data_IF_259985311175
#
_entry.id   IF_259985311175
#
_cell.length_a   1.000
_cell.length_b   1.000
_cell.length_c   1.000
_cell.angle_alpha   90.00
_cell.angle_beta   90.00
_cell.angle_gamma   90.00
#
_symmetry.space_group_name_H-M   'P 1'
#
loop_
_entity.id
_entity.type
_entity.pdbx_description
1 polymer ?
#
# COMPACT_ATOMS: atom_id res chain seq x y z
N UNK A 1 8.95 7.03 9.90
CA UNK A 1 9.30 6.84 11.55
C UNK A 1 9.91 7.04 11.98
N UNK A 2 10.36 8.56 12.66
CA UNK A 2 11.37 8.58 13.60
C UNK A 2 11.56 8.52 14.81
N UNK A 3 11.84 7.82 15.70
CA UNK A 3 11.74 7.43 17.06
C UNK A 3 10.71 6.56 17.39
N UNK A 4 10.61 5.62 17.60
CA UNK A 4 10.79 4.68 18.73
C UNK A 4 11.41 3.53 18.36
N UNK A 5 12.93 3.41 18.17
CA UNK A 5 13.51 1.63 18.15
C UNK A 5 13.68 1.36 19.60
N UNK A 6 13.23 0.31 19.65
CA UNK A 6 13.56 -0.32 20.90
C UNK A 6 14.67 0.17 21.73
N UNK A 7 16.00 -0.27 20.72
CA UNK A 7 17.65 0.33 20.89
C UNK A 7 17.71 1.49 21.63
N UNK A 8 17.20 2.39 21.19
CA UNK A 8 17.14 4.36 22.02
C UNK A 8 16.27 4.47 23.10
N UNK A 9 15.22 3.62 22.96
CA UNK A 9 14.61 3.71 24.22
C UNK A 9 15.06 2.64 25.42
N UNK A 10 15.72 1.79 25.25
CA UNK A 10 16.70 0.90 26.29
C UNK A 10 17.30 1.60 27.29
N UNK A 11 18.30 2.62 26.32
CA UNK A 11 19.12 3.76 26.17
C UNK A 11 18.51 4.68 27.69
N UNK A 12 17.17 4.82 27.30
CA UNK A 12 16.75 6.28 28.08
C UNK A 12 17.21 7.62 27.51
N UNK A 13 16.94 7.49 25.84
CA UNK A 13 17.01 8.30 25.06
C UNK A 13 15.99 9.60 24.37
N UNK A 14 14.98 8.95 25.06
CA UNK A 14 13.28 9.17 24.65
C UNK A 14 12.94 9.50 25.63
N UNK A 15 12.75 10.74 26.75
CA UNK A 15 12.41 10.95 27.63
C UNK A 15 10.69 10.61 27.60
N UNK A 16 10.02 10.83 28.16
CA UNK A 16 8.63 10.53 28.70
C UNK A 16 7.89 12.27 28.73
N UNK A 17 6.57 11.76 28.00
CA UNK A 17 5.76 12.97 28.05
C UNK A 17 4.73 12.25 28.71
N UNK A 18 4.11 12.88 29.29
CA UNK A 18 2.68 12.43 30.00
C UNK A 18 1.34 13.08 29.96
N UNK A 19 0.34 12.87 29.62
CA UNK A 19 -0.62 14.02 29.72
C UNK A 19 -1.02 14.20 31.77
N UNK A 20 -0.90 15.36 32.13
CA UNK A 20 -1.34 15.96 33.18
C UNK A 20 -3.30 16.16 33.64
N UNK A 21 -3.66 17.15 32.93
CA UNK A 21 -4.34 17.91 32.53
C UNK A 21 -5.24 18.41 31.35
N UNK A 22 -6.57 18.83 30.96
CA UNK A 22 -7.25 19.37 29.77
C UNK A 22 -7.77 20.67 30.57
N UNK A 23 -7.67 21.95 30.61
CA UNK A 23 -8.98 22.61 30.89
C UNK A 23 -9.11 23.51 29.69
N UNK A 24 -10.50 23.26 29.53
CA UNK A 24 -11.32 23.81 28.18
C UNK A 24 -10.14 23.18 26.90
N UNK A 25 -9.80 24.62 26.02
CA UNK A 25 -8.96 24.62 24.94
C UNK A 25 -7.50 23.97 25.17
N UNK A 26 -7.29 24.25 26.86
CA UNK A 26 -5.76 24.04 26.87
C UNK A 26 -5.10 22.56 27.68
N UNK A 27 -4.24 22.23 27.12
CA UNK A 27 -3.28 20.64 27.31
C UNK A 27 -2.44 20.93 28.31
N UNK A 28 -2.16 20.21 29.49
CA UNK A 28 -1.09 20.42 30.45
C UNK A 28 -0.46 19.26 30.02
N UNK A 29 0.52 19.15 29.86
CA UNK A 29 2.08 17.99 29.76
C UNK A 29 3.13 18.16 30.66
N UNK A 30 3.75 16.79 31.55
CA UNK A 30 4.48 16.61 31.85
C UNK A 30 5.85 16.31 30.95
N UNK A 31 7.03 16.64 31.09
CA UNK A 31 8.14 16.24 30.37
C UNK A 31 9.05 15.76 31.53
N UNK A 32 9.82 14.28 31.98
CA UNK A 32 10.35 13.69 32.34
C UNK A 32 11.69 12.47 31.39
N UNK A 33 12.86 12.64 32.38
CA UNK A 33 14.19 12.29 31.25
C UNK A 33 14.92 12.87 30.56
N UNK A 34 15.61 12.52 29.69
CA UNK A 34 16.73 12.86 28.81
C UNK A 34 16.02 12.65 27.67
N UNK A 35 16.24 14.17 27.10
CA UNK A 35 15.85 14.32 25.42
C UNK A 35 16.78 14.04 24.43
N UNK A 36 16.55 13.67 23.31
CA UNK A 36 17.64 14.00 22.37
C UNK A 36 17.33 16.02 21.88
N UNK A 37 16.48 16.20 21.64
CA UNK A 37 15.97 17.62 21.46
C UNK A 37 15.88 18.23 22.20
N UNK A 38 16.40 19.35 22.03
CA UNK A 38 15.56 20.28 23.22
C UNK A 38 13.91 20.48 23.67
N UNK A 39 13.97 20.33 24.86
CA UNK A 39 12.52 19.67 25.52
C UNK A 39 11.52 21.25 24.61
N UNK A 40 11.79 22.40 24.42
CA UNK A 40 10.95 23.09 23.72
C UNK A 40 10.50 23.12 22.62
N UNK A 41 11.86 22.22 21.67
CA UNK A 41 11.17 21.36 20.27
C UNK A 41 10.88 20.16 20.37
N UNK A 42 10.33 19.37 22.00
CA UNK A 42 9.77 18.13 22.02
C UNK A 42 8.68 18.59 22.50
N UNK A 43 7.84 19.95 22.93
CA UNK A 43 6.79 20.15 23.34
C UNK A 43 6.24 20.95 22.16
N UNK A 44 6.51 21.29 21.41
CA UNK A 44 6.14 21.83 20.32
C UNK A 44 5.45 20.63 19.37
N UNK A 45 6.51 19.42 18.74
CA UNK A 45 5.85 18.44 18.03
C UNK A 45 4.80 17.77 18.82
N UNK A 46 5.01 17.95 20.40
CA UNK A 46 4.12 17.31 21.09
C UNK A 46 2.31 18.23 20.73
N UNK A 47 2.49 19.22 21.00
CA UNK A 47 1.34 20.58 20.27
C UNK A 47 1.03 20.12 18.94
N UNK A 48 1.65 19.92 17.83
CA UNK A 48 1.34 19.70 16.83
C UNK A 48 0.83 18.55 16.24
N UNK A 49 1.29 17.62 16.85
CA UNK A 49 0.33 16.30 17.23
C UNK A 49 -0.88 16.25 18.03
N UNK A 50 -0.83 16.79 19.27
CA UNK A 50 -2.75 17.15 19.71
C UNK A 50 -3.11 18.12 18.53
N UNK A 51 -2.78 18.85 18.25
CA UNK A 51 -3.63 19.83 17.25
C UNK A 51 -4.17 19.00 16.04
N UNK A 52 -3.41 18.27 15.34
CA UNK A 52 -3.63 16.95 14.34
C UNK A 52 -4.60 15.77 14.86
N UNK A 53 -4.55 15.74 15.60
CA UNK A 53 -5.43 14.98 16.35
C UNK A 53 -6.45 15.83 17.03
N UNK A 54 -6.82 16.61 17.87
CA UNK A 54 -8.36 17.57 18.05
C UNK A 54 -8.08 19.03 17.70
N UNK A 55 -8.06 19.58 16.62
CA UNK A 55 -8.10 20.59 16.25
C UNK A 55 -8.77 22.09 17.24
N UNK A 56 -9.67 21.64 18.06
CA UNK A 56 -9.87 22.60 19.00
C UNK A 56 -9.10 23.09 20.35
N UNK A 57 -7.94 21.99 20.29
CA UNK A 57 -6.73 23.16 21.58
C UNK A 57 -6.55 24.21 21.03
N UNK A 58 -6.38 24.57 21.40
CA UNK A 58 -5.56 26.13 21.24
C UNK A 58 -4.01 26.31 21.32
N UNK A 59 -4.08 25.65 22.54
CA UNK A 59 -2.70 25.72 23.79
C UNK A 59 -2.37 24.30 24.47
N UNK A 60 -0.73 24.59 24.38
CA UNK A 60 -0.09 23.02 24.52
C UNK A 60 0.72 23.84 25.69
N UNK A 61 0.72 23.54 27.05
CA UNK A 61 1.91 23.80 28.02
C UNK A 61 2.13 22.80 29.13
N UNK A 62 3.51 23.59 29.24
CA UNK A 62 3.76 22.45 30.83
C UNK A 62 3.29 22.43 31.79
N UNK A 63 2.99 21.98 32.93
CA UNK A 63 2.87 21.85 34.56
C UNK A 63 3.56 22.92 34.68
N UNK A 64 5.03 22.63 34.89
CA UNK A 64 6.23 23.63 35.23
C UNK A 64 7.39 24.24 34.10
N UNK A 65 7.00 25.18 33.70
CA UNK A 65 7.79 25.85 33.18
C UNK A 65 9.48 25.72 32.62
N UNK A 66 9.83 25.64 34.07
CA UNK A 66 11.44 24.80 33.87
C UNK A 66 11.35 23.59 33.68
N UNK A 67 10.60 23.30 33.30
CA UNK A 67 10.70 21.71 32.55
C UNK A 67 10.83 22.06 31.25
N UNK A 68 11.06 23.25 30.46
CA UNK A 68 11.88 23.22 29.42
C UNK A 68 13.07 23.76 29.27
N UNK A 69 13.20 24.16 30.61
CA UNK A 69 14.96 24.16 30.26
C UNK A 69 16.22 23.08 30.20
N UNK A 70 17.11 22.98 29.06
CA UNK A 70 17.63 21.66 28.99
C UNK A 70 18.67 21.85 30.12
N UNK A 71 18.89 22.54 31.05
CA UNK A 71 20.08 22.76 31.89
C UNK A 71 19.53 23.19 33.13
N UNK A 72 19.53 22.30 34.38
CA UNK A 72 19.17 22.63 35.35
C UNK A 72 20.38 22.87 36.62
N UNK A 73 20.00 24.19 37.26
CA UNK A 73 21.44 24.91 38.09
C UNK A 73 21.15 23.97 39.30
N UNK A 74 21.50 23.17 39.94
CA UNK A 74 21.78 22.86 41.32
C UNK A 74 22.66 23.91 42.08
N UNK A 75 21.72 24.52 42.90
CA UNK A 75 22.59 25.68 44.12
C UNK A 75 22.71 24.62 45.73
N UNK A 76 23.48 25.20 46.46
CA UNK A 76 23.95 24.67 47.74
C UNK A 76 22.73 25.35 48.76
N UNK A 77 22.24 24.32 48.99
CA UNK A 77 20.84 25.03 50.20
C UNK A 77 21.48 26.22 51.06
N UNK A 78 22.88 26.26 51.39
CA UNK A 78 23.35 26.73 52.61
C UNK A 78 24.24 28.02 52.18
N UNK A 79 24.67 27.96 51.00
CA UNK A 79 25.94 29.05 50.34
C UNK A 79 25.19 29.89 48.87
N UNK A 80 24.29 29.23 48.60
CA UNK A 80 23.69 29.71 47.34
C UNK A 80 24.38 29.79 46.35
N UNK A 81 25.73 29.35 46.32
CA UNK A 81 26.60 28.89 45.61
C UNK A 81 25.79 27.85 44.52
N UNK A 82 26.14 27.97 43.03
CA UNK A 82 26.08 26.95 42.12
C UNK A 82 26.93 26.23 41.92
N UNK A 83 26.09 24.60 42.18
CA UNK A 83 27.43 23.29 42.83
C UNK A 83 27.56 23.17 41.50
N UNK A 84 26.55 22.69 40.23
CA UNK A 84 26.84 22.06 39.09
C UNK A 84 25.44 22.25 38.46
N UNK A 85 25.87 22.39 37.19
CA UNK A 85 24.97 22.11 36.21
C UNK A 85 25.00 20.90 35.54
N UNK A 86 23.34 20.95 36.20
CA UNK A 86 23.12 19.33 35.29
C UNK A 86 22.45 19.50 33.93
N UNK A 87 23.09 18.88 32.80
CA UNK A 87 22.68 19.04 31.53
C UNK A 87 20.97 17.67 31.62
N UNK A 88 20.25 18.02 31.25
CA UNK A 88 18.83 17.29 30.94
C UNK A 88 19.01 16.98 29.54
N UNK A 89 19.88 17.12 28.19
CA UNK A 89 19.72 16.34 27.17
C UNK A 89 20.13 15.03 27.21
N UNK A 90 19.78 14.27 26.13
CA UNK A 90 20.72 12.87 26.06
C UNK A 90 22.18 12.94 25.37
N UNK A 91 22.88 12.21 25.92
CA UNK A 91 23.81 11.82 25.56
C UNK A 91 24.37 11.99 24.01
N UNK A 92 24.78 12.33 23.36
CA UNK A 92 25.14 12.07 21.69
C UNK A 92 25.58 10.41 21.10
N UNK A 93 24.74 9.54 21.37
CA UNK A 93 25.42 8.19 21.32
C UNK A 93 25.80 8.31 19.55
N UNK A 94 25.89 8.46 18.77
CA UNK A 94 26.81 8.19 17.43
C UNK A 94 27.22 9.44 17.08
N UNK A 95 27.30 10.38 17.88
CA UNK A 95 28.02 11.47 16.77
C UNK A 95 27.13 12.57 15.77
N UNK A 96 25.88 11.98 15.93
CA UNK A 96 25.00 12.85 14.63
C UNK A 96 24.91 14.36 14.93
N UNK A 97 24.57 14.32 16.45
CA UNK A 97 24.44 16.15 16.67
C UNK A 97 25.34 16.90 16.79
N UNK A 98 26.94 16.27 16.73
CA UNK A 98 28.12 16.80 16.68
C UNK A 98 28.63 17.34 15.25
N UNK A 99 28.17 15.99 14.63
CA UNK A 99 28.30 16.27 13.12
C UNK A 99 27.57 17.04 12.71
N UNK A 100 25.89 17.15 12.91
CA UNK A 100 25.31 18.27 12.63
C UNK A 100 25.74 19.74 12.87
N UNK A 101 25.60 19.94 14.31
CA UNK A 101 26.33 20.92 14.90
C UNK A 101 28.07 21.45 13.65
N UNK A 102 28.72 20.91 13.33
CA UNK A 102 30.07 20.66 12.95
C UNK A 102 29.44 21.33 11.29
N UNK A 103 28.76 20.96 10.85
CA UNK A 103 27.70 21.18 9.48
C UNK A 103 27.51 22.42 9.61
N UNK A 104 27.13 22.94 10.75
CA UNK A 104 26.24 24.60 10.58
C UNK A 104 24.74 24.28 10.88
N UNK A 105 24.33 23.03 10.86
CA UNK A 105 23.28 22.92 10.70
C UNK A 105 22.61 22.17 12.35
N UNK A 106 21.16 23.48 12.72
CA UNK A 106 20.68 23.59 13.87
C UNK A 106 20.17 21.77 14.52
N UNK A 107 20.73 21.30 15.17
CA UNK A 107 19.47 19.90 15.50
C UNK A 107 18.25 19.83 15.65
N UNK A 108 18.28 21.37 16.70
CA UNK A 108 17.11 21.67 16.95
C UNK A 108 16.45 23.32 16.24
N UNK A 109 16.06 22.74 14.86
CA UNK A 109 15.46 23.95 14.21
C UNK A 109 14.76 24.71 14.88
N UNK A 110 14.74 26.05 15.19
CA UNK A 110 13.76 26.87 16.35
C UNK A 110 12.73 27.17 15.20
N UNK A 111 11.60 26.33 15.13
CA UNK A 111 10.22 26.80 14.16
C UNK A 111 9.64 27.87 14.83
N UNK A 112 10.12 28.89 14.52
CA UNK A 112 10.26 30.45 14.69
C UNK A 112 8.78 31.13 14.16
N UNK A 113 7.52 30.17 13.49
CA UNK A 113 6.07 30.16 12.96
C UNK A 113 5.65 30.20 14.44
N UNK A 114 5.83 29.55 15.35
CA UNK A 114 5.31 29.45 16.02
C UNK A 114 5.07 30.09 17.41
N UNK A 115 6.23 30.55 18.03
CA UNK A 115 6.25 32.01 18.98
C UNK A 115 5.64 33.21 18.68
N UNK A 116 6.15 33.93 17.77
CA UNK A 116 6.05 35.21 17.31
C UNK A 116 4.23 35.60 17.30
N UNK A 117 3.47 34.29 17.24
CA UNK A 117 2.30 34.49 16.72
C UNK A 117 1.69 35.35 18.34
N UNK A 118 1.91 35.68 19.63
CA UNK A 118 1.82 35.81 20.75
C UNK A 118 1.84 36.87 21.39
N UNK A 119 2.81 37.87 20.40
CA UNK A 119 3.33 39.13 20.52
C UNK A 119 2.77 39.99 19.99
N UNK A 120 1.36 40.48 20.09
CA UNK A 120 1.32 41.51 19.76
C UNK A 120 -0.73 41.74 19.53
N UNK A 121 -0.60 42.70 20.76
CA UNK A 121 -1.97 43.31 21.24
C UNK A 121 -2.72 43.35 19.83
N UNK A 122 -3.73 43.05 19.21
CA UNK A 122 -4.83 43.35 18.18
C UNK A 122 -5.64 42.20 18.41
N UNK A 123 -6.89 42.69 18.94
CA UNK A 123 -8.24 42.28 18.70
C UNK A 123 -9.03 41.58 18.25
N UNK A 124 -9.79 40.40 17.50
CA UNK A 124 -10.70 40.16 16.95
C UNK A 124 -11.66 39.60 17.39
N UNK A 125 -12.56 40.30 17.45
CA UNK A 125 -13.77 40.15 17.55
C UNK A 125 -14.53 38.77 16.69
N UNK A 126 -15.09 38.25 16.99
CA UNK A 126 -15.91 37.11 16.38
C UNK A 126 -17.75 37.15 17.23
N UNK A 127 -18.16 37.73 16.55
CA UNK A 127 -19.30 37.80 16.82
C UNK A 127 -20.31 36.75 17.28
N UNK A 128 -20.98 36.57 18.10
CA UNK A 128 -22.16 35.77 18.83
C UNK A 128 -22.41 34.88 18.06
N UNK A 129 -22.91 33.37 18.67
CA UNK A 129 -24.36 32.93 18.54
C UNK A 129 -25.22 33.00 19.94
N UNK A 130 -26.20 33.16 19.53
CA UNK A 130 -27.51 32.62 20.87
C UNK A 130 -27.71 31.46 21.35
N UNK A 131 -27.75 31.98 23.19
CA UNK A 131 -28.53 30.45 23.76
C UNK A 131 -30.17 29.80 23.27
N UNK A 132 -30.44 29.03 22.91
CA UNK A 132 -32.04 28.36 23.47
C UNK A 132 -32.24 27.27 24.50
N UNK A 133 -32.42 27.31 25.56
CA UNK A 133 -33.09 26.26 26.29
C UNK A 133 -34.40 26.25 26.55
N UNK A 134 -35.05 24.74 26.46
CA UNK A 134 -35.79 23.79 27.18
C UNK A 134 -36.93 23.36 26.86
N UNK A 135 -37.02 21.92 27.34
CA UNK A 135 -38.21 21.02 27.66
C UNK A 135 -38.76 20.14 26.48
N UNK A 136 -38.65 18.95 27.17
CA UNK A 136 -38.90 17.69 26.47
C UNK A 136 -40.86 17.90 26.88
N UNK A 137 -41.54 17.39 25.96
CA UNK A 137 -42.55 15.69 26.22
C UNK A 137 -42.58 15.15 25.34
N UNK A 138 -43.28 13.63 25.66
CA UNK A 138 -43.62 12.22 25.33
C UNK A 138 -44.11 12.76 23.30
N UNK A 139 -43.60 11.69 22.76
CA UNK A 139 -43.87 11.26 21.42
C UNK A 139 -43.50 9.75 21.30
N UNK A 140 -44.00 8.69 21.14
CA UNK A 140 -43.11 7.93 20.54
C UNK A 140 -42.44 7.59 19.71
N UNK A 141 -41.17 7.87 19.00
CA UNK A 141 -40.69 8.45 18.29
C UNK A 141 -40.59 7.33 17.38
N UNK A 142 -40.92 7.66 15.90
CA UNK A 142 -40.38 6.66 14.64
C UNK A 142 -38.84 6.04 14.84
N UNK A 143 -39.11 5.10 14.99
CA UNK A 143 -37.43 4.19 14.83
C UNK A 143 -36.52 4.65 13.69
N UNK A 144 -35.87 4.99 13.74
CA UNK A 144 -34.57 5.28 12.97
C UNK A 144 -34.71 4.21 11.61
N UNK A 145 -34.94 2.97 11.59
CA UNK A 145 -35.05 1.82 10.73
C UNK A 145 -36.11 2.15 10.21
N UNK A 146 -37.38 2.79 10.52
CA UNK A 146 -38.37 2.72 9.66
C UNK A 146 -38.50 4.49 8.70
N UNK A 147 -37.48 5.23 8.97
CA UNK A 147 -37.75 6.35 8.06
C UNK A 147 -37.27 6.10 6.66
N UNK A 148 -37.93 6.62 5.37
CA UNK A 148 -37.97 6.28 3.84
C UNK A 148 -36.28 6.64 4.10
N UNK A 149 -35.95 5.60 2.55
CA UNK A 149 -34.42 5.12 2.39
C UNK A 149 -33.48 6.02 2.01
N UNK A 150 -34.13 7.57 1.91
CA UNK A 150 -33.77 8.73 1.20
C UNK A 150 -32.90 9.13 2.75
N UNK A 151 -33.99 9.43 3.83
CA UNK A 151 -33.88 10.32 4.98
C UNK A 151 -32.67 9.52 5.98
N UNK A 152 -32.98 7.53 5.45
CA UNK A 152 -31.62 6.99 6.45
C UNK A 152 -30.75 7.59 5.78
N UNK A 153 -30.23 7.48 4.35
CA UNK A 153 -28.71 7.93 3.60
C UNK A 153 -28.23 9.25 4.39
N UNK A 154 -29.22 10.08 4.21
CA UNK A 154 -28.65 11.31 4.23
C UNK A 154 -28.70 11.58 6.42
N UNK A 155 -29.73 11.20 7.10
CA UNK A 155 -29.11 10.87 8.15
C UNK A 155 -27.88 10.08 8.56
N UNK A 156 -27.53 9.00 8.17
CA UNK A 156 -26.01 8.74 8.16
C UNK A 156 -24.72 9.65 7.69
N UNK A 157 -25.53 10.42 6.60
CA UNK A 157 -23.97 11.04 5.77
C UNK A 157 -23.49 12.19 6.59
N UNK A 158 -24.80 12.73 6.90
CA UNK A 158 -24.90 13.74 8.31
C UNK A 158 -23.92 13.06 9.95
N UNK A 159 -24.45 11.98 10.39
CA UNK A 159 -23.78 11.59 11.63
C UNK A 159 -22.66 11.30 11.66
N UNK A 160 -22.04 10.03 10.76
CA UNK A 160 -20.49 9.15 10.61
C UNK A 160 -20.01 10.45 10.44
N UNK A 161 -18.57 10.34 11.52
CA UNK A 161 -17.10 10.69 11.39
C UNK A 161 -16.61 10.44 9.63
N UNK A 162 -16.10 11.28 8.82
CA UNK A 162 -15.80 10.89 7.56
C UNK A 162 -15.12 9.55 7.31
N UNK A 163 -14.09 9.38 7.93
CA UNK A 163 -13.37 8.32 8.06
C UNK A 163 -13.80 7.03 8.53
N UNK A 164 -15.20 6.86 8.75
CA UNK A 164 -15.73 5.29 9.33
C UNK A 164 -17.31 5.83 7.81
N UNK A 165 -17.60 6.50 7.20
CA UNK A 165 -18.75 6.34 6.08
C UNK A 165 -18.78 5.34 5.27
N UNK A 166 -17.67 5.32 4.54
CA UNK A 166 -17.49 3.78 3.72
C UNK A 166 -18.10 2.41 4.51
N UNK A 167 -17.37 2.68 5.63
CA UNK A 167 -17.52 1.69 6.20
C UNK A 167 -18.90 0.95 6.88
N UNK A 168 -19.76 2.12 7.09
CA UNK A 168 -21.35 2.29 7.65
C UNK A 168 -21.86 2.30 6.54
N UNK A 169 -21.61 2.67 5.23
CA UNK A 169 -22.29 2.23 3.97
C UNK A 169 -22.40 1.16 4.03
N UNK A 170 -21.60 0.43 3.70
CA UNK A 170 -21.34 -0.91 3.26
C UNK A 170 -22.19 -2.12 4.16
N UNK A 171 -22.10 -1.78 5.57
CA UNK A 171 -22.56 -2.68 6.49
C UNK A 171 -24.43 -2.34 6.45
N UNK A 172 -24.86 -1.08 5.78
CA UNK A 172 -26.32 -0.90 5.74
C UNK A 172 -26.21 -1.42 4.27
N UNK A 173 -25.55 -0.81 3.35
CA UNK A 173 -26.04 -1.98 1.87
C UNK A 173 -26.46 -3.42 1.97
N UNK A 174 -26.04 -3.88 2.92
CA UNK A 174 -26.47 -5.39 3.42
C UNK A 174 -27.94 -5.90 4.27
N UNK A 175 -28.41 -4.76 4.91
CA UNK A 175 -29.56 -4.48 5.26
C UNK A 175 -30.75 -4.35 4.61
N UNK A 176 -30.89 -2.92 3.68
CA UNK A 176 -31.87 -2.21 2.22
C UNK A 176 -31.04 -2.70 1.38
N UNK A 177 -31.92 -3.35 0.54
CA UNK A 177 -32.36 -3.61 -0.84
C UNK A 177 -32.40 -2.48 -2.19
N UNK A 178 -32.31 -1.45 -1.36
CA UNK A 178 -32.83 -0.20 -2.34
C UNK A 178 -31.58 0.44 -2.55
N UNK A 179 -30.52 0.67 -1.16
CA UNK A 179 -29.71 1.05 -1.53
C UNK A 179 -28.23 0.51 -1.82
N UNK A 180 -28.60 -1.17 -1.78
CA UNK A 180 -27.53 -2.28 -2.56
C UNK A 180 -28.28 -1.92 -4.01
N UNK A 181 -29.44 -1.89 -4.78
CA UNK A 181 -29.37 -1.46 -6.33
C UNK A 181 -28.90 -0.44 -6.42
N UNK A 182 -29.04 0.85 -5.89
CA UNK A 182 -28.32 1.62 -6.22
C UNK A 182 -26.65 2.23 -5.68
N UNK A 183 -25.86 1.49 -5.31
CA UNK A 183 -24.62 0.68 -5.44
C UNK A 183 -24.13 -0.14 -6.16
N UNK A 184 -25.02 -0.54 -6.94
CA UNK A 184 -24.72 -1.45 -8.00
C UNK A 184 -25.35 -1.52 -9.53
N UNK A 185 -25.85 -0.09 -9.66
CA UNK A 185 -26.05 0.47 -10.67
C UNK A 185 -24.90 0.75 -11.46
N UNK A 186 -24.55 0.44 -12.71
CA UNK A 186 -23.24 -0.13 -13.05
C UNK A 186 -22.47 1.43 -13.65
N UNK A 187 -22.82 1.95 -13.44
CA UNK A 187 -21.84 3.40 -13.99
C UNK A 187 -22.06 4.62 -13.04
N UNK A 188 -22.29 4.00 -11.40
CA UNK A 188 -22.36 4.85 -10.65
C UNK A 188 -20.54 4.64 -9.55
N UNK A 189 -19.69 4.95 -10.65
CA UNK A 189 -18.38 5.41 -10.33
C UNK A 189 -18.00 6.13 -9.38
N UNK A 190 -19.25 7.25 -9.69
CA UNK A 190 -19.11 8.86 -8.64
C UNK A 190 -19.59 8.51 -7.45
N UNK A 191 -20.35 7.63 -7.29
CA UNK A 191 -20.71 7.30 -5.50
C UNK A 191 -19.43 7.30 -4.90
N UNK A 192 -18.59 6.10 -5.08
CA UNK A 192 -17.44 5.38 -4.29
C UNK A 192 -16.33 6.62 -4.60
N UNK A 193 -15.92 7.31 -5.70
CA UNK A 193 -15.25 8.56 -5.72
C UNK A 193 -15.91 9.58 -4.83
N UNK A 194 -17.42 9.71 -4.54
CA UNK A 194 -17.42 11.00 -3.48
C UNK A 194 -17.05 10.44 -2.25
N UNK A 195 -17.15 9.19 -2.27
CA UNK A 195 -16.98 8.81 -0.37
C UNK A 195 -15.58 8.55 -0.62
N UNK A 196 -14.48 8.25 -1.43
CA UNK A 196 -13.53 8.20 -0.97
C UNK A 196 -12.79 9.40 -0.99
N UNK A 197 -13.19 10.46 -1.54
CA UNK A 197 -12.85 11.75 -1.12
C UNK A 197 -13.36 12.39 -0.11
N UNK A 198 -14.44 12.34 1.13
CA UNK A 198 -15.06 12.72 1.79
C UNK A 198 -14.08 12.14 2.90
N UNK A 199 -13.81 10.29 2.82
CA UNK A 199 -13.11 9.66 3.95
C UNK A 199 -11.75 10.00 3.77
N UNK A 200 -10.87 10.00 2.94
CA UNK A 200 -9.78 9.80 2.82
C UNK A 200 -9.30 11.27 2.16
N UNK A 201 -10.08 12.42 2.24
CA UNK A 201 -9.86 13.80 2.40
C UNK A 201 -9.52 14.33 0.77
N UNK A 202 -10.03 15.05 0.38
CA UNK A 202 -9.42 15.52 -0.76
C UNK A 202 -7.85 15.81 -0.66
N UNK A 203 -6.75 15.31 -1.64
CA UNK A 203 -5.32 15.52 -1.44
C UNK A 203 -5.34 17.40 -1.15
N UNK A 204 -4.81 17.58 0.66
CA UNK A 204 -4.97 19.20 0.28
C UNK A 204 -3.57 19.31 0.02
N UNK A 205 -3.22 20.60 -0.59
CA UNK A 205 -2.80 21.47 -1.43
C UNK A 205 -0.81 21.15 -0.87
N UNK A 206 -0.48 20.90 0.61
CA UNK A 206 0.74 20.68 0.72
C UNK A 206 1.55 19.35 1.23
N UNK A 207 0.53 18.85 0.93
CA UNK A 207 1.69 16.83 0.53
C UNK A 207 1.92 16.88 -1.05
N UNK A 208 2.16 17.61 -1.58
CA UNK A 208 2.68 18.08 -3.04
C UNK A 208 3.67 19.07 -2.95
N UNK A 209 4.23 19.46 -1.94
CA UNK A 209 5.74 20.29 -2.56
C UNK A 209 6.45 19.93 -0.75
N UNK A 210 7.72 18.91 -1.20
CA UNK A 210 8.45 18.66 -1.34
C UNK A 210 8.91 18.73 -2.54
N UNK A 211 9.19 20.03 -2.85
CA UNK A 211 9.11 21.00 -4.21
C UNK A 211 8.37 19.79 -5.18
N UNK A 212 7.57 19.87 -5.99
CA UNK A 212 7.10 20.05 -7.17
C UNK A 212 6.89 21.42 -7.54
N UNK A 213 7.82 22.42 -8.12
CA UNK A 213 8.25 23.63 -8.78
C UNK A 213 6.62 24.18 -8.38
N UNK A 214 6.10 25.10 -7.50
CA UNK A 214 5.41 25.57 -7.44
C UNK A 214 4.13 24.99 -7.82
N UNK A 215 3.78 23.97 -8.71
CA UNK A 215 2.66 23.58 -9.56
C UNK A 215 1.72 21.83 -9.06
N UNK A 216 2.10 21.65 -7.86
CA UNK A 216 1.17 20.71 -7.64
C UNK A 216 0.43 21.31 -5.98
N UNK A 217 -0.51 21.91 -6.08
CA UNK A 217 -1.58 21.76 -5.15
C UNK A 217 -3.02 21.42 -6.56
N UNK A 218 -3.64 19.83 -5.80
CA UNK A 218 -4.42 19.14 -6.65
C UNK A 218 -5.31 18.49 -5.18
N UNK A 219 -6.80 18.59 -5.75
CA UNK A 219 -7.83 17.69 -4.76
C UNK A 219 -7.19 16.21 -4.56
N UNK A 220 -8.28 15.68 -3.73
CA UNK A 220 -8.11 14.27 -3.56
C UNK A 220 -8.01 13.28 -4.84
N UNK A 221 -8.82 14.05 -5.86
CA UNK A 221 -8.89 13.29 -6.85
C UNK A 221 -7.89 13.13 -7.37
N UNK A 222 -6.44 13.44 -7.42
CA UNK A 222 -5.11 13.31 -7.69
C UNK A 222 -4.10 12.75 -6.73
N UNK A 223 -4.52 12.26 -5.31
CA UNK A 223 -4.29 11.46 -4.14
C UNK A 223 -4.50 10.44 -4.58
N UNK A 224 -5.75 10.19 -5.54
CA UNK A 224 -6.23 8.89 -5.98
C UNK A 224 -5.58 8.42 -6.95
N UNK A 225 -5.55 9.19 -8.08
CA UNK A 225 -5.17 8.83 -9.16
C UNK A 225 -3.29 8.98 -8.92
N UNK A 226 -2.52 9.54 -8.44
CA UNK A 226 -1.31 9.62 -8.15
C UNK A 226 -1.01 7.77 -7.19
N UNK A 227 -2.01 7.72 -6.25
CA UNK A 227 -1.38 6.62 -5.73
C UNK A 227 -2.10 5.09 -6.62
N UNK A 228 -3.19 5.35 -7.75
CA UNK A 228 -3.25 4.87 -8.78
C UNK A 228 -2.16 4.72 -9.88
N UNK A 229 -1.08 5.57 -9.90
CA UNK A 229 -0.11 5.40 -10.43
C UNK A 229 0.89 4.70 -9.94
N UNK A 230 0.84 5.37 -8.50
CA UNK A 230 2.01 4.66 -8.00
C UNK A 230 2.03 3.08 -7.63
N UNK A 231 0.35 2.42 -7.75
CA UNK A 231 0.49 1.33 -7.83
C UNK A 231 0.68 0.50 -8.85
N UNK A 232 0.13 1.01 -10.45
CA UNK A 232 0.56 0.85 -11.23
C UNK A 232 2.38 1.00 -11.88
N UNK A 233 3.00 1.70 -11.43
CA UNK A 233 4.12 1.86 -11.32
C UNK A 233 4.65 0.55 -10.91
N UNK A 234 4.64 0.31 -9.13
CA UNK A 234 5.22 -0.82 -8.90
C UNK A 234 4.68 -1.68 -9.38
N UNK A 235 3.23 -2.39 -10.03
CA UNK A 235 3.05 -2.95 -10.67
C UNK A 235 4.20 -3.44 -11.90
N UNK A 236 4.18 -2.60 -12.63
CA UNK A 236 5.55 -2.56 -13.78
C UNK A 236 7.29 -2.45 -13.16
N UNK A 237 7.26 -2.25 -12.10
CA UNK A 237 8.63 -2.49 -12.27
C UNK A 237 8.78 -3.72 -11.26
N UNK A 238 7.98 -4.74 -10.73
CA UNK A 238 7.90 -6.04 -10.41
C UNK A 238 7.86 -6.90 -11.29
N UNK A 239 6.81 -6.41 -12.50
CA UNK A 239 6.82 -7.39 -13.59
C UNK A 239 8.55 -7.60 -14.19
N UNK A 240 8.88 -5.48 -14.27
CA UNK A 240 10.05 -5.83 -14.75
C UNK A 240 11.26 -6.97 -14.01
N UNK A 241 11.25 -6.48 -12.88
CA UNK A 241 11.86 -7.56 -12.36
C UNK A 241 11.94 -8.97 -12.40
N UNK A 242 10.77 -9.57 -12.57
CA UNK A 242 10.13 -10.71 -12.44
C UNK A 242 10.59 -11.23 -14.17
N UNK A 243 10.56 -10.36 -14.69
CA UNK A 243 10.93 -10.79 -16.46
C UNK A 243 12.38 -10.88 -16.74
N UNK A 244 13.59 -9.98 -15.74
CA UNK A 244 14.72 -10.55 -15.45
C UNK A 244 15.10 -11.90 -14.98
N UNK A 245 14.41 -12.27 -13.98
CA UNK A 245 14.58 -13.53 -13.29
C UNK A 245 14.06 -14.57 -14.08
N UNK A 246 13.24 -14.24 -14.71
CA UNK A 246 12.95 -15.65 -15.48
C UNK A 246 13.71 -15.83 -16.76
N UNK A 247 14.20 -14.59 -17.32
CA UNK A 247 15.07 -14.51 -18.44
C UNK A 247 16.57 -15.64 -17.83
N UNK A 248 16.66 -15.60 -16.82
CA UNK A 248 17.93 -16.27 -16.42
C UNK A 248 19.03 -16.14 -16.89
N UNK A 249 19.66 -14.58 -17.01
CA UNK A 249 20.76 -13.72 -17.66
C UNK A 249 21.62 -14.30 -16.70
N UNK A 250 21.81 -14.39 -15.69
CA UNK A 250 23.03 -15.13 -15.07
C UNK A 250 22.83 -16.08 -13.70
N UNK A 251 23.43 -17.36 -13.56
CA UNK A 251 23.00 -18.32 -12.84
C UNK A 251 22.41 -17.69 -11.05
N UNK A 252 23.26 -16.92 -11.04
CA UNK A 252 22.85 -15.66 -9.56
C UNK A 252 21.49 -15.75 -9.55
N UNK A 253 20.69 -15.47 -10.63
CA UNK A 253 19.72 -14.64 -11.01
C UNK A 253 18.14 -15.36 -11.34
N UNK A 254 18.71 -16.84 -11.37
CA UNK A 254 17.53 -17.46 -11.47
C UNK A 254 16.13 -17.64 -10.45
N UNK A 255 14.85 -17.35 -11.23
CA UNK A 255 13.86 -17.51 -10.19
C UNK A 255 14.00 -18.33 -9.66
N UNK A 256 13.01 -18.41 -8.25
CA UNK A 256 13.00 -19.42 -7.21
C UNK A 256 11.77 -19.09 -6.25
N UNK A 257 10.93 -19.67 -5.85
CA UNK A 257 9.25 -19.42 -4.84
C UNK A 257 10.30 -18.61 -3.93
N UNK A 258 11.27 -18.43 -3.00
CA UNK A 258 11.69 -17.74 -2.21
C UNK A 258 11.98 -15.97 -2.49
N UNK A 259 12.20 -16.29 -3.68
CA UNK A 259 12.28 -14.72 -4.45
C UNK A 259 11.15 -14.27 -4.97
N UNK A 260 10.65 -15.19 -5.88
CA UNK A 260 8.80 -14.43 -6.27
C UNK A 260 8.38 -14.03 -5.17
N UNK A 261 8.48 -14.68 -3.94
CA UNK A 261 7.30 -14.25 -3.04
C UNK A 261 7.96 -13.10 -2.16
N UNK A 262 9.57 -12.74 -1.95
CA UNK A 262 9.78 -11.59 -1.11
C UNK A 262 9.48 -10.77 -2.34
N UNK A 263 9.97 -10.49 -4.02
CA UNK A 263 9.69 -9.72 -4.85
C UNK A 263 8.15 -9.01 -4.92
N UNK A 264 7.03 -10.28 -4.74
CA UNK A 264 5.96 -9.50 -4.45
C UNK A 264 5.85 -8.71 -2.98
N UNK A 265 5.87 -9.39 -1.94
CA UNK A 265 5.90 -8.68 -0.83
C UNK A 265 6.23 -7.39 -0.43
N UNK A 266 7.77 -7.47 -0.89
CA UNK A 266 8.54 -5.83 -0.48
C UNK A 266 7.30 -4.47 -1.27
N UNK A 267 6.85 -5.23 -2.38
CA UNK A 267 6.30 -3.88 -3.01
C UNK A 267 4.49 -3.98 -2.63
N UNK A 268 4.42 -4.89 -1.56
CA UNK A 268 2.78 -4.73 -0.94
C UNK A 268 1.85 -5.37 -1.22
N UNK A 269 0.41 -5.37 -0.63
CA UNK A 269 -0.43 -6.62 -1.07
C UNK A 269 -0.97 -5.26 -2.38
N UNK A 270 -0.53 -4.24 -2.69
CA UNK A 270 -1.13 -3.55 -3.83
C UNK A 270 -0.98 -3.88 -4.96
N UNK A 271 -0.33 -4.78 -5.28
CA UNK A 271 0.34 -5.05 -6.79
C UNK A 271 -1.40 -5.89 -7.75
N UNK A 272 -0.98 -5.17 -8.94
CA UNK A 272 -2.02 -5.51 -9.59
C UNK A 272 -2.01 -7.37 -10.44
N UNK A 273 -1.25 -7.84 -10.23
CA UNK A 273 -0.75 -9.72 -10.45
C UNK A 273 -1.92 -9.75 -11.86
N UNK A 274 -3.09 -9.51 -11.25
CA UNK A 274 -4.01 -10.10 -12.48
C UNK A 274 -4.65 -9.31 -13.78
N UNK A 275 -3.69 -7.71 -13.96
CA UNK A 275 -3.98 -6.79 -14.84
C UNK A 275 -2.45 -7.19 -15.48
N UNK A 276 -2.85 -6.78 -17.22
CA UNK A 276 -1.76 -6.34 -17.82
C UNK A 276 -0.41 -5.57 -17.71
N UNK A 277 0.84 -5.47 -17.34
CA UNK A 277 1.33 -4.44 -17.51
C UNK A 277 1.19 -3.44 -19.01
N UNK A 278 2.06 -2.40 -18.94
CA UNK A 278 1.90 -1.73 -20.14
C UNK A 278 3.00 -2.25 -21.23
N UNK A 279 3.71 -3.36 -20.69
CA UNK A 279 4.05 -3.77 -21.84
C UNK A 279 3.09 -5.53 -22.60
N UNK A 280 1.95 -5.33 -21.98
CA UNK A 280 0.93 -6.31 -22.02
C UNK A 280 1.13 -7.87 -21.32
N UNK A 281 2.37 -7.95 -20.33
CA UNK A 281 2.97 -9.02 -19.76
C UNK A 281 2.08 -8.79 -18.53
N UNK A 282 1.67 -10.08 -18.36
CA UNK A 282 1.48 -11.21 -16.90
C UNK A 282 2.09 -11.90 -16.12
N UNK A 283 2.42 -11.77 -15.00
CA UNK A 283 3.08 -12.15 -13.79
C UNK A 283 3.06 -13.84 -14.03
N UNK A 284 1.77 -14.33 -14.31
CA UNK A 284 1.21 -15.59 -14.46
C UNK A 284 1.74 -16.54 -15.63
N UNK A 285 2.10 -15.87 -16.95
CA UNK A 285 2.76 -16.18 -18.22
C UNK A 285 3.79 -16.20 -17.89
N UNK A 286 4.63 -15.09 -17.50
CA UNK A 286 5.84 -14.53 -17.35
C UNK A 286 7.01 -15.71 -16.45
N UNK A 287 5.99 -16.06 -15.16
CA UNK A 287 6.49 -17.47 -14.56
C UNK A 287 6.71 -18.44 -15.43
N UNK A 288 5.69 -18.76 -16.03
CA UNK A 288 5.33 -20.33 -17.13
C UNK A 288 6.56 -19.85 -18.30
N UNK A 289 7.33 -18.97 -18.85
CA UNK A 289 8.12 -18.54 -19.34
C UNK A 289 9.34 -18.72 -18.87
N UNK A 290 9.63 -18.52 -17.71
CA UNK A 290 10.99 -18.80 -17.22
C UNK A 290 12.01 -19.88 -17.64
N UNK A 291 12.96 -19.73 -17.84
CA UNK A 291 14.04 -20.16 -18.94
C UNK A 291 15.36 -20.63 -17.91
N UNK A 292 15.95 -22.11 -18.23
CA UNK A 292 17.07 -22.92 -17.93
C UNK A 292 16.55 -22.59 -15.74
N UNK A 293 15.00 -23.21 -15.47
CA UNK A 293 14.47 -22.98 -14.29
C UNK A 293 13.84 -24.57 -14.19
N UNK A 294 13.98 -25.37 -13.30
CA UNK A 294 13.31 -26.23 -13.27
C UNK A 294 11.84 -26.21 -13.31
N UNK A 295 11.04 -27.58 -14.11
CA UNK A 295 9.67 -27.42 -14.07
C UNK A 295 9.26 -27.19 -12.22
N UNK A 296 9.35 -28.27 -11.35
CA UNK A 296 9.56 -28.19 -10.32
C UNK A 296 8.86 -26.51 -9.20
N UNK A 297 10.50 -26.08 -9.90
CA UNK A 297 10.64 -24.35 -9.44
C UNK A 297 9.56 -23.51 -10.06
N UNK A 298 8.84 -23.88 -10.90
CA UNK A 298 8.51 -23.23 -11.99
C UNK A 298 6.40 -23.46 -11.28
N UNK A 299 6.54 -24.84 -11.36
CA UNK A 299 5.01 -24.78 -10.43
C UNK A 299 4.87 -24.61 -9.15
N UNK A 300 6.02 -24.67 -8.05
CA UNK A 300 5.99 -23.74 -6.59
C UNK A 300 5.73 -22.68 -7.34
N UNK A 301 6.27 -21.89 -8.37
CA UNK A 301 6.43 -20.30 -8.38
C UNK A 301 4.63 -20.07 -8.69
N UNK A 302 4.27 -20.84 -9.62
CA UNK A 302 2.92 -20.72 -10.27
C UNK A 302 1.53 -21.42 -8.70
N UNK A 303 2.08 -21.76 -7.65
CA UNK A 303 1.16 -22.37 -6.91
C UNK A 303 1.03 -20.76 -5.77
N UNK A 304 2.48 -20.54 -5.56
CA UNK A 304 2.57 -19.45 -4.81
C UNK A 304 1.63 -18.29 -5.29
N UNK A 305 1.43 -17.58 -7.07
CA UNK A 305 1.06 -16.93 -7.76
C UNK A 305 -0.31 -17.30 -7.69
N UNK A 306 -1.13 -18.47 -7.76
CA UNK A 306 -2.64 -18.52 -7.60
C UNK A 306 -3.04 -18.96 -6.40
N UNK A 307 -2.09 -19.54 -5.71
CA UNK A 307 -3.21 -19.85 -4.02
C UNK A 307 -2.41 -18.76 -2.91
N UNK A 308 -1.76 -18.24 -3.00
CA UNK A 308 -1.08 -17.45 -1.67
C UNK A 308 -1.56 -16.01 -2.40
N UNK A 309 -1.32 -15.22 -3.58
CA UNK A 309 -1.59 -14.00 -4.18
C UNK A 309 -2.84 -14.13 -5.17
N UNK A 310 -3.56 -15.06 -5.30
CA UNK A 310 -5.15 -15.16 -5.93
C UNK A 310 -4.95 -14.39 -7.71
N UNK A 311 -4.08 -15.20 -8.22
CA UNK A 311 -3.54 -14.95 -9.66
C UNK A 311 -4.66 -16.07 -10.11
N UNK A 312 -5.50 -15.52 -11.35
CA UNK A 312 -6.72 -16.11 -11.96
C UNK A 312 -5.85 -16.46 -13.56
N UNK A 313 -5.97 -17.74 -13.63
CA UNK A 313 -5.18 -18.48 -14.47
C UNK A 313 -6.09 -18.45 -16.22
N UNK A 314 -6.95 -18.03 -16.45
CA UNK A 314 -7.70 -17.52 -17.25
C UNK A 314 -7.82 -16.07 -18.10
N UNK A 315 -6.77 -15.33 -17.82
CA UNK A 315 -6.08 -14.57 -18.18
C UNK A 315 -5.00 -14.14 -19.42
N UNK A 316 -5.09 -13.81 -20.56
CA UNK A 316 -4.01 -13.89 -21.26
C UNK A 316 -3.08 -12.57 -21.29
N UNK A 317 -1.86 -12.54 -21.49
CA UNK A 317 -1.23 -11.40 -21.86
C UNK A 317 -1.54 -10.93 -23.13
N UNK A 318 -0.62 -9.90 -23.23
CA UNK A 318 -1.68 -9.10 -24.48
C UNK A 318 -0.20 -8.23 -25.02
N UNK A 319 0.79 -8.56 -25.24
CA UNK A 319 1.88 -7.84 -25.57
C UNK A 319 2.23 -7.71 -26.98
N UNK A 320 1.66 -7.86 -28.23
CA UNK A 320 1.12 -7.55 -29.40
C UNK A 320 -0.47 -8.82 -30.21
N UNK A 321 -0.67 -7.48 -31.05
CA UNK A 321 -1.77 -8.30 -32.20
C UNK A 321 -1.54 -9.85 -32.12
N UNK A 322 -0.21 -10.02 -32.48
CA UNK A 322 0.26 -11.54 -32.43
C UNK A 322 1.22 -12.31 -31.32
N UNK A 323 0.91 -11.77 -30.33
CA UNK A 323 1.27 -12.23 -29.23
C UNK A 323 0.57 -12.44 -28.07
N UNK A 324 -0.55 -12.94 -28.02
CA UNK A 324 -1.53 -13.13 -26.66
C UNK A 324 -1.41 -14.60 -26.14
N UNK A 325 -0.42 -14.41 -24.67
CA UNK A 325 -0.68 -16.25 -24.61
C UNK A 325 -1.24 -16.12 -22.76
N UNK A 326 -1.72 -17.59 -23.06
CA UNK A 326 -2.24 -17.84 -21.35
C UNK A 326 -1.42 -18.80 -20.74
N UNK A 327 -1.02 -18.74 -19.58
CA UNK A 327 -0.52 -19.78 -18.59
C UNK A 327 -0.36 -20.61 -19.48
N UNK A 328 -1.41 -21.29 -19.31
CA UNK A 328 -1.96 -23.20 -19.73
C UNK A 328 -1.17 -23.50 -20.99
N UNK A 329 -1.59 -22.59 -22.25
CA UNK A 329 -0.60 -22.74 -23.29
C UNK A 329 0.99 -22.34 -23.45
N UNK A 330 1.39 -21.35 -23.02
CA UNK A 330 2.60 -21.58 -22.57
C UNK A 330 3.18 -22.80 -21.51
N UNK A 331 2.75 -22.91 -20.47
CA UNK A 331 2.76 -24.36 -19.73
C UNK A 331 3.20 -25.53 -20.88
N UNK A 332 1.90 -25.71 -21.69
CA UNK A 332 1.50 -26.81 -22.32
C UNK A 332 2.57 -26.84 -23.29
N UNK A 333 3.03 -25.80 -24.72
CA UNK A 333 3.69 -25.91 -25.52
C UNK A 333 5.36 -26.03 -25.04
N UNK A 334 5.84 -25.45 -24.06
CA UNK A 334 7.00 -26.06 -23.43
C UNK A 334 7.03 -27.56 -22.44
N UNK A 335 6.07 -28.18 -22.43
CA UNK A 335 6.00 -29.61 -21.97
C UNK A 335 6.51 -29.61 -20.49
N UNK A 336 5.37 -28.81 -20.14
CA UNK A 336 5.38 -28.91 -18.32
C UNK A 336 4.31 -29.85 -18.02
N UNK A 337 3.90 -31.00 -18.12
CA UNK A 337 2.93 -31.63 -17.76
C UNK A 337 2.38 -31.38 -16.43
N UNK A 338 3.20 -30.86 -15.16
CA UNK A 338 3.01 -30.58 -13.89
C UNK A 338 2.05 -29.09 -13.65
N UNK A 339 2.59 -28.67 -14.17
CA UNK A 339 2.06 -27.54 -13.90
C UNK A 339 0.88 -27.46 -15.42
N UNK A 340 0.63 -27.77 -16.16
CA UNK A 340 -0.45 -28.06 -16.90
C UNK A 340 -1.53 -28.29 -16.11
N UNK A 341 -1.42 -29.93 -15.36
CA UNK A 341 -2.06 -30.63 -14.79
C UNK A 341 -2.75 -30.04 -13.34
N UNK A 342 -1.56 -29.03 -13.08
CA UNK A 342 -2.30 -27.59 -12.02
C UNK A 342 -3.20 -26.84 -12.33
N UNK A 343 -2.45 -26.25 -13.23
CA UNK A 343 -3.53 -25.07 -14.07
C UNK A 343 -4.61 -25.71 -14.36
N UNK A 344 -5.37 -26.50 -14.60
CA UNK A 344 -6.30 -27.25 -15.22
C UNK A 344 -7.23 -27.46 -13.92
N UNK A 345 -6.43 -28.11 -12.95
CA UNK A 345 -7.01 -28.37 -11.67
C UNK A 345 -7.45 -27.22 -11.14
N UNK A 346 -7.10 -26.12 -11.51
CA UNK A 346 -8.31 -24.51 -11.17
C UNK A 346 -8.77 -24.08 -11.91
N UNK A 347 -9.01 -24.86 -12.68
CA UNK A 347 -10.41 -24.16 -13.39
C UNK A 347 -9.47 -23.34 -15.15
N UNK A 348 -8.66 -23.51 -15.38
CA UNK A 348 -7.89 -22.96 -17.08
C UNK A 348 -8.27 -23.79 -18.00
N UNK A 349 -9.07 -22.95 -18.95
CA UNK A 349 -9.85 -23.26 -20.11
C UNK A 349 -9.13 -23.52 -20.83
N UNK A 350 -9.58 -25.32 -21.62
CA UNK A 350 -8.85 -25.85 -22.66
C UNK A 350 -9.17 -25.00 -24.08
N UNK A 351 -10.34 -24.11 -24.15
CA UNK A 351 -10.98 -23.11 -25.00
C UNK A 351 -9.94 -21.92 -25.04
N UNK A 352 -9.79 -21.51 -24.07
CA UNK A 352 -8.99 -19.81 -24.17
C UNK A 352 -7.62 -20.08 -25.23
N UNK A 353 -8.26 -19.23 -26.60
CA UNK A 353 -7.21 -19.69 -27.52
C UNK A 353 -6.02 -18.98 -27.30
N UNK A 354 -5.06 -18.41 -27.91
CA UNK A 354 -3.39 -17.99 -27.46
C UNK A 354 -2.86 -17.67 -29.07
N UNK A 355 -2.25 -16.83 -28.71
CA UNK A 355 -1.17 -16.34 -30.28
C UNK A 355 0.12 -16.71 -29.86
N UNK A 356 1.01 -17.03 -30.84
CA UNK A 356 2.29 -16.88 -30.51
C UNK A 356 3.59 -17.50 -31.03
N UNK A 357 4.91 -17.36 -30.76
CA UNK A 357 6.04 -18.27 -31.00
C UNK A 357 6.65 -18.95 -30.56
N UNK A 358 7.17 -20.19 -30.32
CA UNK A 358 7.89 -20.77 -29.46
C UNK A 358 8.58 -21.64 -30.21
N UNK A 359 10.59 -21.50 -29.25
CA UNK A 359 11.24 -22.15 -30.08
C UNK A 359 11.20 -23.95 -29.76
N UNK A 360 11.70 -24.56 -31.08
CA UNK A 360 11.80 -26.30 -30.54
C UNK A 360 12.64 -26.47 -29.42
N UNK A 361 12.43 -27.47 -28.57
CA UNK A 361 13.07 -28.17 -27.51
C UNK A 361 14.38 -28.54 -28.06
N UNK A 362 14.06 -29.13 -29.52
CA UNK A 362 15.56 -30.05 -29.34
C UNK A 362 16.35 -29.36 -30.38
N UNK A 363 15.51 -28.22 -30.99
CA UNK A 363 16.27 -27.46 -32.22
C UNK A 363 15.75 -26.09 -31.86
N UNK A 364 17.12 -25.61 -30.76
CA UNK A 364 16.62 -24.03 -30.70
C UNK A 364 16.78 -22.96 -31.55
N UNK A 365 17.13 -22.91 -32.73
CA UNK A 365 17.27 -22.22 -34.05
C UNK A 365 15.82 -22.15 -34.63
N UNK A 366 15.37 -23.15 -34.87
CA UNK A 366 14.14 -23.06 -35.36
C UNK A 366 12.92 -23.15 -34.41
N UNK A 367 11.97 -22.04 -34.68
CA UNK A 367 10.58 -21.68 -34.31
C UNK A 367 8.97 -22.40 -34.52
N UNK A 368 8.13 -22.85 -34.07
CA UNK A 368 7.17 -22.45 -34.19
C UNK A 368 6.07 -21.66 -33.89
N UNK A 369 5.11 -20.88 -34.68
CA UNK A 369 4.13 -19.90 -34.71
C UNK A 369 2.96 -20.27 -34.89
N UNK A 370 1.96 -19.88 -34.28
CA UNK A 370 0.55 -20.28 -34.14
C UNK A 370 -0.09 -18.86 -34.18
N UNK A 371 -1.17 -18.77 -34.59
CA UNK A 371 -2.25 -17.72 -34.26
C UNK A 371 -3.61 -18.07 -33.94
N UNK A 372 -4.48 -17.53 -32.64
CA UNK A 372 -5.87 -18.00 -32.57
C UNK A 372 -5.82 -19.83 -32.16
N UNK A 373 -4.90 -20.54 -31.55
CA UNK A 373 -5.17 -21.45 -31.66
C UNK A 373 -5.58 -22.06 -30.09
N UNK A 374 -6.45 -23.01 -30.14
CA UNK A 374 -6.03 -24.00 -28.66
C UNK A 374 -4.99 -24.04 -27.51
N UNK A 375 -5.13 -24.36 -26.42
CA UNK A 375 -3.34 -25.10 -25.80
C UNK A 375 -3.53 -26.39 -26.21
N UNK A 376 -4.01 -27.29 -27.01
CA UNK A 376 -4.29 -28.67 -27.27
C UNK A 376 -3.62 -28.48 -28.90
N UNK A 377 -4.42 -27.74 -29.73
CA UNK A 377 -3.93 -27.49 -31.18
C UNK A 377 -2.32 -26.64 -31.26
N UNK A 378 -2.07 -26.18 -30.47
CA UNK A 378 -0.63 -25.37 -30.23
C UNK A 378 0.10 -25.90 -30.04
N UNK A 379 -0.22 -27.31 -28.74
CA UNK A 379 0.09 -28.19 -28.72
C UNK A 379 0.74 -29.47 -29.32
N UNK A 380 -0.22 -29.83 -30.17
CA UNK A 380 -0.41 -30.46 -31.27
C UNK A 380 0.95 -30.34 -32.04
N UNK A 381 0.85 -28.95 -32.83
CA UNK A 381 1.40 -28.19 -33.55
C UNK A 381 3.23 -28.50 -33.23
N UNK A 382 3.10 -27.93 -32.17
CA UNK A 382 4.81 -28.05 -31.82
C UNK A 382 5.36 -29.48 -31.25
N UNK A 383 4.14 -30.70 -30.98
CA UNK A 383 4.93 -32.33 -31.14
C UNK A 383 4.94 -32.55 -32.16
N UNK A 384 4.40 -32.41 -33.55
CA UNK A 384 4.56 -32.54 -34.68
C UNK A 384 5.85 -31.97 -35.24
N UNK A 385 6.00 -30.42 -35.25
CA UNK A 385 7.45 -29.92 -35.60
C UNK A 385 8.17 -30.42 -34.94
N UNK A 386 8.52 -31.04 -33.87
CA UNK A 386 9.65 -31.66 -32.93
C UNK A 386 10.03 -32.99 -34.33
N UNK A 387 8.73 -33.25 -34.23
CA UNK A 387 8.66 -34.38 -34.93
C UNK A 387 9.30 -34.48 -36.40
N UNK A 388 9.17 -33.81 -37.15
CA UNK A 388 9.68 -33.28 -38.46
C UNK A 388 11.06 -33.17 -38.26
N UNK A 389 11.71 -32.20 -37.00
CA UNK A 389 12.93 -31.80 -36.78
C UNK A 389 13.72 -33.27 -36.86
N UNK A 390 13.31 -34.50 -36.71
CA UNK A 390 13.92 -35.70 -35.77
C UNK A 390 13.92 -35.52 -34.71
N UNK A 391 13.39 -35.12 -33.55
CA UNK A 391 13.46 -35.26 -32.65
C UNK A 391 12.82 -36.64 -31.59
N UNK A 392 13.62 -37.63 -30.85
CA UNK A 392 13.51 -39.26 -30.84
C UNK A 392 11.99 -39.25 -29.64
N UNK A 393 11.20 -39.65 -29.50
CA UNK A 393 10.33 -39.84 -28.84
C UNK A 393 10.43 -39.71 -27.24
N UNK A 394 11.47 -40.50 -27.02
CA UNK A 394 12.00 -39.80 -25.66
C UNK A 394 11.94 -38.46 -24.99
N UNK A 395 12.47 -37.48 -26.22
CA UNK A 395 12.72 -36.04 -26.09
C UNK A 395 10.90 -36.02 -25.75
N UNK A 396 9.86 -36.36 -26.54
CA UNK A 396 9.12 -35.68 -26.46
C UNK A 396 7.75 -36.22 -25.84
N UNK A 397 8.42 -37.32 -24.46
CA UNK A 397 7.40 -37.40 -23.89
C UNK A 397 6.80 -36.58 -23.11
N UNK A 398 7.10 -35.85 -22.12
CA UNK A 398 6.31 -34.72 -21.50
C UNK A 398 5.93 -33.88 -22.75
N UNK A 399 6.06 -33.56 -23.95
CA UNK A 399 4.89 -32.91 -24.41
C UNK A 399 4.03 -33.72 -24.79
N UNK A 400 3.82 -34.96 -25.09
CA UNK A 400 2.95 -36.02 -25.14
C UNK A 400 1.89 -36.01 -24.06
N UNK A 401 2.69 -36.49 -22.62
CA UNK A 401 1.96 -36.03 -21.69
C UNK A 401 1.13 -34.67 -21.78
N UNK A 402 1.60 -33.74 -22.17
CA UNK A 402 0.63 -32.31 -22.16
C UNK A 402 -0.38 -32.69 -23.25
N UNK A 403 -0.20 -32.92 -24.33
CA UNK A 403 -1.63 -33.36 -25.50
C UNK A 403 -2.59 -33.87 -24.47
N UNK A 404 -1.90 -35.32 -24.08
CA UNK A 404 -3.04 -36.45 -23.45
C UNK A 404 -3.88 -35.55 -22.17
N UNK A 405 -3.10 -34.76 -21.48
CA UNK A 405 -3.99 -33.74 -20.30
C UNK A 405 -4.38 -32.85 -20.85
N UNK A 406 -4.69 -32.47 -22.14
CA UNK A 406 -5.70 -31.19 -22.72
C UNK A 406 -6.52 -31.89 -23.61
N UNK A 407 -6.19 -33.21 -23.85
CA UNK A 407 -7.54 -33.85 -25.23
C UNK A 407 -8.19 -35.21 -24.34
N UNK A 408 -7.96 -35.35 -22.73
CA UNK A 408 -8.61 -35.88 -21.98
C UNK A 408 -9.86 -34.88 -21.47
N UNK A 409 -11.11 -34.74 -22.49
CA UNK A 409 -12.37 -34.06 -22.28
C UNK A 409 -12.56 -34.56 -20.86
N UNK A 410 -12.99 -33.93 -19.71
CA UNK A 410 -13.39 -33.75 -18.66
C UNK A 410 -14.79 -34.82 -18.63
N UNK A 411 -14.41 -36.35 -18.75
CA UNK A 411 -15.44 -37.04 -18.69
C UNK A 411 -15.84 -37.37 -17.08
N UNK A 412 -16.80 -36.05 -16.83
CA UNK A 412 -17.13 -35.93 -15.55
C UNK A 412 -18.51 -35.42 -15.94
#
# INVERSE_FOLDING_TARGET
MFGVHDMPASVGITGSIAFVDIDGPEVILSLSGRFWHRRETVLGRAAMWLNACMPEIMEVRVENMDALLDYENVYDDITGELLFQKDKKAPDFNGDRETMEYQGIDPDPINYALIKANDSTKSFCFAARPCFTTKMNEQRGLYVWELPDVLLFHVLTYLAPPTHRAGSICHIACLCKAAQNELLKKDDRQLWEILLQQDYGTAKEEDRARRIPKRLRRSAFYRVQDAHRLMQDNTEIVFYYLSELSSGATAEKKLSKSRLRRLILDFGPTLRINKTVSSGGLYLVEVCRARKVKEATILACVQTLVDEFGALVNISSDESQHSRQTALCVAAVRAMPSVVKYLLSKGASRELRSSGRFRLHTQPRKSVGADNVTPLQFCQLMLDAEREAGAANEALKDLTKCVNLLGKDAIK
#
